data_IF_598166936639
#
_entry.id   IF_598166936639
#
_cell.length_a   1.000
_cell.length_b   1.000
_cell.length_c   1.000
_cell.angle_alpha   90.00
_cell.angle_beta   90.00
_cell.angle_gamma   90.00
#
_symmetry.space_group_name_H-M   'P 1'
#
loop_
_entity.id
_entity.type
_entity.pdbx_description
1 polymer ?
#
# COMPACT_ATOMS: atom_id res chain seq x y z
N UNK A 1 -24.35 -47.41 42.76
CA UNK A 1 -23.81 -47.07 42.95
C UNK A 1 -22.97 -46.20 41.39
N UNK A 2 -22.28 -45.14 41.47
CA UNK A 2 -21.98 -44.05 40.53
C UNK A 2 -20.55 -44.34 40.38
N UNK A 3 -19.93 -44.89 39.65
CA UNK A 3 -18.60 -45.46 39.29
C UNK A 3 -18.36 -43.77 39.03
N UNK A 4 -17.48 -42.75 39.75
CA UNK A 4 -16.46 -42.22 39.66
C UNK A 4 -15.41 -42.10 38.86
N UNK A 5 -15.48 -42.24 37.27
CA UNK A 5 -14.42 -42.40 36.68
C UNK A 5 -13.18 -41.40 36.84
N UNK A 6 -12.19 -41.63 37.77
CA UNK A 6 -11.47 -39.80 37.78
C UNK A 6 -10.30 -39.42 36.01
N UNK A 7 -10.46 -38.68 36.17
CA UNK A 7 -9.48 -37.83 34.70
C UNK A 7 -8.94 -38.22 34.69
N UNK A 8 -7.99 -39.38 33.90
CA UNK A 8 -6.95 -39.58 33.14
C UNK A 8 -5.72 -38.68 33.16
N UNK A 9 -4.78 -38.61 33.27
CA UNK A 9 -3.64 -38.23 32.90
C UNK A 9 -3.80 -37.49 31.43
N UNK A 10 -3.91 -38.98 30.99
CA UNK A 10 -3.85 -38.62 29.47
C UNK A 10 -5.17 -37.38 28.93
N UNK A 11 -6.26 -37.36 29.48
CA UNK A 11 -7.20 -37.19 28.88
C UNK A 11 -7.21 -35.28 29.44
N UNK A 12 -6.35 -35.39 30.27
CA UNK A 12 -6.19 -34.12 30.58
C UNK A 12 -4.92 -33.36 30.14
N UNK A 13 -3.90 -33.64 29.35
CA UNK A 13 -2.72 -33.63 28.78
C UNK A 13 -3.82 -33.58 27.31
N UNK A 14 -4.83 -33.74 26.87
CA UNK A 14 -5.11 -34.02 25.73
C UNK A 14 -6.01 -32.61 25.66
N UNK A 15 -6.50 -32.19 26.40
CA UNK A 15 -7.55 -31.46 26.99
C UNK A 15 -6.33 -29.86 26.99
N UNK A 16 -5.70 -29.88 27.41
CA UNK A 16 -4.14 -28.78 27.73
C UNK A 16 -3.95 -28.50 26.25
N UNK A 17 -3.46 -29.52 25.60
CA UNK A 17 -2.80 -29.30 24.48
C UNK A 17 -3.77 -28.73 23.59
N UNK A 18 -5.28 -29.25 23.39
CA UNK A 18 -6.30 -28.19 22.41
C UNK A 18 -6.38 -27.15 22.99
N UNK A 19 -6.68 -26.52 24.01
CA UNK A 19 -6.57 -25.40 24.83
C UNK A 19 -5.32 -24.70 24.25
N UNK A 20 -4.64 -24.93 24.28
CA UNK A 20 -2.88 -24.40 23.77
C UNK A 20 -2.90 -23.90 22.29
N UNK A 21 -3.90 -24.76 21.63
CA UNK A 21 -4.49 -24.72 20.33
C UNK A 21 -5.21 -23.55 19.87
N UNK A 22 -6.18 -22.97 20.46
CA UNK A 22 -7.00 -23.14 20.55
C UNK A 22 -6.92 -21.68 20.80
N UNK A 23 -5.88 -21.10 21.70
CA UNK A 23 -5.35 -19.86 22.26
C UNK A 23 -4.19 -19.54 20.81
N UNK A 24 -3.90 -20.17 20.63
CA UNK A 24 -2.69 -19.92 19.59
C UNK A 24 -3.97 -19.14 18.16
N UNK A 25 -4.35 -19.86 17.86
CA UNK A 25 -6.27 -19.41 16.59
C UNK A 25 -6.41 -18.33 17.05
N UNK A 26 -6.74 -18.29 18.23
CA UNK A 26 -6.64 -16.69 18.29
C UNK A 26 -6.20 -15.70 18.89
N UNK A 27 -5.11 -16.17 19.24
CA UNK A 27 -3.99 -14.57 19.54
C UNK A 27 -4.12 -14.03 17.13
N UNK A 28 -4.10 -15.33 16.87
CA UNK A 28 -3.78 -14.80 15.29
C UNK A 28 -4.94 -14.30 14.54
N UNK A 29 -6.37 -14.78 14.99
CA UNK A 29 -7.58 -13.80 14.60
C UNK A 29 -7.04 -12.44 15.08
N UNK A 30 -6.69 -12.48 16.62
CA UNK A 30 -6.46 -11.51 16.60
C UNK A 30 -6.08 -10.11 16.39
N UNK A 31 -4.69 -10.50 15.96
CA UNK A 31 -3.54 -10.01 15.41
C UNK A 31 -4.07 -9.53 14.23
N UNK A 32 -4.60 -10.40 13.21
CA UNK A 32 -5.03 -10.27 11.82
C UNK A 32 -6.05 -8.85 12.22
N UNK A 33 -7.05 -8.95 12.93
CA UNK A 33 -8.45 -8.10 12.93
C UNK A 33 -7.88 -7.02 13.60
N UNK A 34 -6.56 -6.88 14.16
CA UNK A 34 -6.03 -5.43 15.11
C UNK A 34 -5.19 -4.74 14.10
N UNK A 35 -4.80 -5.25 12.78
CA UNK A 35 -3.54 -4.85 11.29
C UNK A 35 -4.72 -4.37 10.28
N UNK A 36 -5.98 -5.45 10.20
CA UNK A 36 -7.29 -4.75 9.51
C UNK A 36 -7.56 -3.36 9.90
N UNK A 37 -7.69 -3.59 11.22
CA UNK A 37 -8.74 -2.28 11.90
C UNK A 37 -8.20 -1.40 11.74
N UNK A 38 -6.51 -1.22 11.59
CA UNK A 38 -5.32 -0.22 12.13
C UNK A 38 -5.22 0.20 10.63
N UNK A 39 -5.39 -0.89 9.46
CA UNK A 39 -5.56 -0.46 8.27
C UNK A 39 -7.03 0.50 7.76
N UNK A 40 -7.94 0.45 8.41
CA UNK A 40 -8.81 0.82 7.98
C UNK A 40 -9.24 2.31 8.56
N UNK A 41 -8.83 2.33 10.02
CA UNK A 41 -8.53 3.39 10.94
C UNK A 41 -8.13 4.65 10.09
N UNK A 42 -6.60 4.50 9.44
CA UNK A 42 -6.32 5.16 9.17
C UNK A 42 -6.49 5.49 7.77
N UNK A 43 -7.37 4.57 6.94
CA UNK A 43 -7.67 4.95 5.78
C UNK A 43 -9.33 6.21 6.03
N UNK A 44 -9.50 5.56 7.10
CA UNK A 44 -11.13 6.37 7.80
C UNK A 44 -10.59 7.92 8.04
N UNK A 45 -9.19 7.80 8.34
CA UNK A 45 -8.78 9.31 8.58
C UNK A 45 -8.15 10.27 7.66
N UNK A 46 -7.75 9.44 6.69
CA UNK A 46 -7.60 10.31 5.24
C UNK A 46 -7.84 9.91 4.04
N UNK A 47 -8.96 9.67 3.69
CA UNK A 47 -9.38 8.99 2.13
C UNK A 47 -9.14 9.64 1.22
N UNK A 48 -8.57 10.68 1.01
CA UNK A 48 -7.78 11.46 -0.16
C UNK A 48 -6.48 10.57 -0.53
N UNK A 49 -5.74 10.38 0.92
CA UNK A 49 -4.72 9.54 0.51
C UNK A 49 -4.65 8.06 -0.16
N UNK A 50 -5.42 7.79 0.40
CA UNK A 50 -6.19 6.04 -0.27
C UNK A 50 -6.43 6.37 -1.53
N UNK A 51 -7.51 7.39 -2.01
CA UNK A 51 -7.79 7.25 -3.25
C UNK A 51 -6.45 7.76 -4.28
N UNK A 52 -5.35 8.83 -3.74
CA UNK A 52 -3.84 9.05 -4.76
C UNK A 52 -3.10 8.05 -4.63
N UNK A 53 -3.22 7.18 -3.64
CA UNK A 53 -2.53 5.64 -3.76
C UNK A 53 -2.67 4.92 -4.42
N UNK A 54 -4.32 4.63 -4.67
CA UNK A 54 -4.89 3.63 -5.40
C UNK A 54 -4.55 4.26 -7.13
N UNK A 55 -5.03 5.82 -7.09
CA UNK A 55 -4.33 5.85 -8.42
C UNK A 55 -2.99 6.05 -8.77
N UNK A 56 -1.96 6.05 -8.15
CA UNK A 56 -0.74 6.19 -8.25
C UNK A 56 -0.20 4.16 -8.77
N UNK A 57 -0.55 3.70 -8.07
CA UNK A 57 -0.58 2.78 -8.20
C UNK A 57 -1.10 1.96 -9.77
N UNK A 58 -2.74 2.82 -10.26
CA UNK A 58 -3.03 2.22 -11.51
C UNK A 58 -2.30 3.11 -12.50
N UNK A 59 -1.50 4.27 -12.45
CA UNK A 59 -0.62 4.55 -13.03
C UNK A 59 0.62 3.97 -13.49
N UNK A 60 0.77 3.13 -12.64
CA UNK A 60 2.04 2.42 -12.65
C UNK A 60 1.89 0.86 -13.25
N UNK A 61 0.75 0.26 -13.09
CA UNK A 61 0.16 -0.87 -13.52
C UNK A 61 -0.11 -0.75 -15.12
N UNK A 62 -0.83 0.65 -15.35
CA UNK A 62 -1.43 0.85 -16.89
C UNK A 62 -0.17 1.66 -17.69
N UNK A 63 1.14 1.79 -17.28
CA UNK A 63 2.95 2.34 -17.52
C UNK A 63 3.37 0.36 -18.23
N UNK A 64 3.81 1.27 -19.73
CA UNK A 64 4.50 0.24 -20.30
C UNK A 64 6.02 0.65 -19.90
N UNK A 65 6.31 1.58 -19.53
CA UNK A 65 8.06 1.51 -18.90
C UNK A 65 8.00 2.50 -17.69
N UNK A 66 8.91 2.69 -16.78
CA UNK A 66 9.30 3.52 -16.22
C UNK A 66 10.68 4.32 -16.99
N UNK A 67 10.38 5.80 -17.57
CA UNK A 67 11.06 6.64 -18.42
C UNK A 67 12.73 6.78 -17.50
N UNK A 68 12.75 6.75 -16.47
CA UNK A 68 13.48 7.78 -15.78
C UNK A 68 13.65 6.31 -14.65
N UNK A 69 14.05 5.35 -15.00
CA UNK A 69 14.27 4.12 -13.88
C UNK A 69 15.43 4.34 -13.33
N UNK A 70 15.40 4.73 -11.86
CA UNK A 70 16.42 5.14 -11.13
C UNK A 70 16.70 3.89 -10.06
N UNK A 71 17.26 2.94 -9.76
CA UNK A 71 17.42 2.55 -8.38
C UNK A 71 17.47 2.72 -6.81
N UNK A 72 18.01 3.78 -7.12
CA UNK A 72 18.37 4.91 -6.03
C UNK A 72 17.28 5.46 -6.18
N UNK A 73 16.74 6.13 -4.58
CA UNK A 73 16.01 7.10 -4.18
C UNK A 73 16.51 8.22 -5.33
N UNK A 74 14.85 8.95 -5.73
CA UNK A 74 15.24 10.23 -6.63
C UNK A 74 13.62 11.13 -6.00
N UNK A 75 14.17 12.39 -5.97
CA UNK A 75 13.19 13.18 -5.65
C UNK A 75 12.65 13.95 -7.23
N UNK A 76 13.20 13.80 -7.79
CA UNK A 76 12.62 13.41 -8.82
C UNK A 76 11.12 13.40 -9.82
N UNK A 77 10.77 13.89 -10.80
CA UNK A 77 9.44 13.44 -10.95
C UNK A 77 9.32 12.11 -11.45
N UNK A 78 8.68 11.04 -11.04
CA UNK A 78 8.39 10.15 -11.52
C UNK A 78 7.98 10.32 -13.48
N UNK A 79 8.24 9.70 -13.53
CA UNK A 79 8.28 9.28 -15.13
C UNK A 79 7.65 8.29 -15.65
N UNK A 80 6.37 8.56 -16.60
CA UNK A 80 6.03 6.67 -16.91
C UNK A 80 5.40 7.01 -18.12
N UNK A 81 6.03 6.24 -19.22
CA UNK A 81 5.20 6.24 -20.65
C UNK A 81 4.06 5.03 -20.87
N UNK A 82 3.02 5.67 -20.82
CA UNK A 82 1.73 4.57 -21.37
C UNK A 82 1.71 3.98 -22.51
N UNK A 83 0.93 3.06 -22.58
CA UNK A 83 1.00 1.80 -23.48
C UNK A 83 0.15 2.69 -24.67
N UNK A 84 -0.35 3.90 -24.96
CA UNK A 84 -0.73 4.39 -25.96
C UNK A 84 0.50 5.21 -26.67
N UNK A 85 1.60 5.41 -25.88
CA UNK A 85 2.43 6.55 -26.36
C UNK A 85 2.42 7.81 -26.07
N UNK A 86 1.63 7.86 -24.36
CA UNK A 86 1.44 9.49 -23.98
C UNK A 86 2.90 9.20 -22.74
N UNK A 87 2.42 10.11 -22.04
CA UNK A 87 3.46 10.47 -20.74
C UNK A 87 2.82 10.77 -19.74
N UNK A 88 3.04 10.54 -18.80
CA UNK A 88 2.62 10.86 -17.39
C UNK A 88 3.58 11.24 -16.13
N UNK A 89 3.41 12.21 -16.23
CA UNK A 89 4.70 12.82 -15.39
C UNK A 89 3.88 12.85 -13.79
N UNK A 90 4.15 12.89 -12.50
CA UNK A 90 4.17 12.75 -11.30
C UNK A 90 5.34 13.29 -10.14
N UNK A 91 5.01 14.35 -9.61
CA UNK A 91 5.94 15.10 -9.06
C UNK A 91 5.27 16.31 -7.71
N UNK A 92 6.05 16.47 -7.88
CA UNK A 92 5.59 17.72 -6.07
C UNK A 92 6.58 19.24 -6.81
N UNK A 93 5.17 19.93 -6.77
CA UNK A 93 5.38 21.32 -6.76
C UNK A 93 4.61 22.38 -5.69
N UNK A 94 5.36 22.87 -5.45
CA UNK A 94 4.74 24.32 -4.04
C UNK A 94 4.34 23.65 -3.03
N UNK A 95 4.07 21.97 -2.76
CA UNK A 95 4.21 21.75 -1.67
C UNK A 95 2.86 20.77 -2.21
N UNK A 96 2.44 20.50 -3.33
CA UNK A 96 1.00 19.44 -3.73
C UNK A 96 1.89 18.79 -4.87
N UNK A 97 1.40 17.46 -4.84
CA UNK A 97 2.14 16.05 -5.70
C UNK A 97 0.87 16.46 -6.67
N UNK A 98 1.45 16.89 -7.90
CA UNK A 98 0.90 16.76 -9.42
C UNK A 98 1.03 16.03 -10.16
N UNK A 99 -0.04 15.13 -10.41
CA UNK A 99 -0.19 14.74 -11.96
C UNK A 99 -0.07 15.34 -13.40
N UNK A 100 0.51 15.23 -14.16
CA UNK A 100 0.36 15.64 -15.60
C UNK A 100 0.50 14.14 -16.27
N UNK A 101 -0.61 14.53 -17.67
CA UNK A 101 -0.62 13.31 -18.51
C UNK A 101 -0.67 13.93 -19.72
N UNK A 102 0.12 13.89 -20.68
CA UNK A 102 0.75 13.88 -22.13
C UNK A 102 0.02 13.18 -23.01
N UNK A 103 -0.86 13.33 -24.23
CA UNK A 103 -1.23 11.91 -24.93
C UNK A 103 -0.67 12.12 -26.36
N UNK A 104 -0.14 11.09 -26.18
CA UNK A 104 0.71 10.81 -27.80
C UNK A 104 0.30 12.28 -29.15
N UNK A 105 1.20 13.28 -29.26
CA UNK A 105 1.33 14.28 -30.77
C UNK A 105 0.28 15.01 -30.05
N UNK A 106 -0.35 15.27 -29.15
CA UNK A 106 -1.53 16.54 -29.18
C UNK A 106 -1.18 17.56 -28.82
N UNK A 107 0.47 17.56 -27.96
CA UNK A 107 0.50 18.60 -26.84
C UNK A 107 -0.61 18.55 -25.70
N UNK A 108 -1.17 18.03 -25.79
CA UNK A 108 -2.07 18.63 -24.67
C UNK A 108 -1.95 18.12 -22.93
N UNK A 109 -1.54 18.75 -22.47
CA UNK A 109 -1.34 18.55 -21.46
C UNK A 109 -2.60 18.95 -20.14
N UNK A 110 -2.90 17.52 -19.77
CA UNK A 110 -3.70 17.37 -18.62
C UNK A 110 -2.93 17.21 -17.30
N UNK A 111 -3.51 18.79 -16.23
CA UNK A 111 -2.80 18.21 -14.95
C UNK A 111 -3.93 18.34 -13.72
N UNK A 112 -3.46 17.74 -12.94
CA UNK A 112 -4.47 17.49 -11.77
C UNK A 112 -3.72 16.88 -10.65
N UNK A 113 -3.72 17.95 -9.74
CA UNK A 113 -3.09 18.05 -8.34
C UNK A 113 -4.14 16.86 -7.73
N UNK A 114 -2.83 15.48 -7.04
CA UNK A 114 -3.15 14.37 -6.14
C UNK A 114 -3.72 14.51 -4.94
N UNK A 115 -2.92 15.32 -4.25
CA UNK A 115 -2.51 15.48 -3.05
C UNK A 115 -2.22 16.88 -2.55
N UNK A 116 -2.19 17.66 -2.08
CA UNK A 116 -1.65 18.44 -0.97
C UNK A 116 -0.94 18.68 0.39
N UNK A 117 -0.37 19.45 0.79
CA UNK A 117 0.57 19.52 1.81
C UNK A 117 1.83 18.21 2.03
N UNK A 118 1.75 18.50 0.78
CA UNK A 118 3.36 17.06 0.91
C UNK A 118 4.32 17.31 0.84
N UNK A 119 4.75 17.28 2.26
CA UNK A 119 6.16 17.89 2.51
C UNK A 119 7.61 16.57 2.38
N UNK A 120 7.37 15.47 1.54
CA UNK A 120 8.28 14.79 0.99
C UNK A 120 8.24 13.71 -0.07
N UNK A 121 8.37 13.72 -1.13
CA UNK A 121 8.32 12.42 -2.32
C UNK A 121 9.79 12.19 -2.73
N UNK A 122 9.60 10.64 -2.35
CA UNK A 122 10.94 9.77 -2.98
C UNK A 122 10.29 9.09 -3.98
N UNK A 123 10.48 8.00 -5.15
CA UNK A 123 10.93 7.07 -5.54
C UNK A 123 12.01 6.12 -6.17
N UNK A 124 11.85 5.06 -6.19
CA UNK A 124 12.85 4.17 -7.10
C UNK A 124 12.25 3.03 -7.42
N UNK A 125 12.94 2.64 -8.72
CA UNK A 125 12.63 1.85 -9.25
C UNK A 125 13.40 0.47 -9.76
N UNK A 126 13.21 -0.56 -8.55
CA UNK A 126 14.32 -1.76 -7.86
C UNK A 126 14.47 -2.61 -9.07
N UNK A 127 13.49 -2.74 -9.91
CA UNK A 127 13.50 -3.80 -10.08
C UNK A 127 12.38 -2.99 -11.96
N UNK A 128 12.28 -3.38 -13.25
CA UNK A 128 11.34 -3.05 -14.25
C UNK A 128 10.40 -3.66 -13.52
N UNK A 129 9.13 -2.61 -13.68
CA UNK A 129 7.67 -2.27 -12.87
C UNK A 129 7.47 -3.05 -12.04
N UNK A 130 8.16 -2.67 -10.93
CA UNK A 130 8.21 -1.84 -9.78
C UNK A 130 8.80 -0.68 -9.16
N UNK A 131 7.81 -0.27 -8.76
CA UNK A 131 8.10 1.31 -8.30
C UNK A 131 7.58 1.24 -7.10
N UNK A 132 8.69 1.69 -5.82
CA UNK A 132 8.50 1.86 -4.87
C UNK A 132 8.24 3.47 -4.20
N UNK A 133 7.44 3.84 -3.74
CA UNK A 133 6.89 5.57 -3.21
C UNK A 133 7.25 5.72 -1.95
N UNK A 134 7.50 6.28 -1.76
CA UNK A 134 7.59 6.91 -0.16
C UNK A 134 7.22 8.55 -0.11
N UNK A 135 5.88 8.78 0.17
CA UNK A 135 5.17 10.33 0.84
C UNK A 135 5.29 10.66 1.83
N UNK A 136 5.43 11.63 2.09
CA UNK A 136 5.58 12.24 3.42
C UNK A 136 4.26 13.83 3.09
N UNK A 137 3.53 14.01 4.34
CA UNK A 137 2.22 14.75 3.81
C UNK A 137 1.74 15.62 5.46
N UNK A 138 1.21 16.33 5.57
CA UNK A 138 0.58 16.96 6.96
C UNK A 138 -0.88 16.43 7.03
N UNK A 139 -1.11 16.34 8.01
CA UNK A 139 -1.87 15.37 8.11
C UNK A 139 -2.93 16.91 9.28
#
# INVERSE_FOLDING_TARGET
MREHHGTSLIELLVVLALLSIMILVAADLVIHSVKLLGATGRSVRNPSVVHVTNRLRNDVQEAAAVTNSEELWSEDPLVLATRAGGLVRIGVENGDLVRRSEAPGSGTVEERVLLRGVTSWWWRSPEPGVVDLNIGYLV
#
